data_IF_558952269320
#
_entry.id   IF_558952269320
#
_cell.length_a   1.000
_cell.length_b   1.000
_cell.length_c   1.000
_cell.angle_alpha   90.00
_cell.angle_beta   90.00
_cell.angle_gamma   90.00
#
_symmetry.space_group_name_H-M   'P 1'
#
loop_
_entity.id
_entity.type
_entity.pdbx_description
1 polymer ?
#
# COMPACT_ATOMS: atom_id res chain seq x y z
N UNK A 1 2.70 -19.74 1.67
CA UNK A 1 2.75 -18.52 1.91
C UNK A 1 2.39 -18.15 3.45
N UNK A 2 2.72 -16.81 3.64
CA UNK A 2 3.43 -16.53 5.01
C UNK A 2 2.96 -14.50 4.79
N UNK A 3 2.31 -14.38 5.87
CA UNK A 3 1.85 -12.91 6.24
C UNK A 3 2.89 -12.53 7.09
N UNK A 4 4.00 -11.66 7.57
CA UNK A 4 4.46 -11.38 8.98
C UNK A 4 4.50 -10.06 8.52
N UNK A 5 4.73 -9.36 10.08
CA UNK A 5 5.31 -7.85 10.05
C UNK A 5 6.66 -7.71 8.99
N UNK A 6 6.76 -6.41 9.07
CA UNK A 6 8.22 -5.79 8.38
C UNK A 6 9.60 -6.09 9.34
N UNK A 7 10.80 -6.68 8.86
CA UNK A 7 11.73 -6.78 9.53
C UNK A 7 12.98 -5.87 8.78
N UNK A 8 14.17 -5.54 9.73
CA UNK A 8 15.10 -5.02 9.28
C UNK A 8 15.67 -5.00 8.03
N UNK A 9 15.62 -6.55 7.38
CA UNK A 9 16.59 -6.95 6.72
C UNK A 9 15.86 -6.96 5.23
N UNK A 10 14.33 -6.49 5.64
CA UNK A 10 13.10 -6.52 4.40
C UNK A 10 13.33 -5.35 3.20
N UNK A 11 13.84 -4.25 3.44
CA UNK A 11 14.04 -3.25 2.98
C UNK A 11 14.31 -3.55 1.10
N UNK A 12 15.63 -3.88 0.97
CA UNK A 12 15.92 -4.15 -0.49
C UNK A 12 15.32 -4.76 -1.21
N UNK A 13 14.25 -6.32 -0.88
CA UNK A 13 13.75 -6.89 -1.76
C UNK A 13 12.29 -6.61 -1.93
N UNK A 14 11.79 -5.79 -0.60
CA UNK A 14 10.42 -5.01 -0.68
C UNK A 14 11.14 -3.83 -1.64
N UNK A 15 11.65 -3.12 -1.66
CA UNK A 15 12.03 -2.13 -3.00
C UNK A 15 12.19 -2.41 -4.18
N UNK A 16 12.88 -3.94 -4.52
CA UNK A 16 12.70 -4.73 -6.05
C UNK A 16 11.76 -5.01 -6.36
N UNK A 17 10.52 -5.62 -5.28
CA UNK A 17 9.44 -6.21 -5.38
C UNK A 17 8.69 -5.13 -6.13
N UNK A 18 8.37 -4.01 -5.14
CA UNK A 18 7.62 -2.60 -5.72
C UNK A 18 7.87 -1.62 -6.74
N UNK A 19 9.00 -1.51 -6.54
CA UNK A 19 9.73 -1.14 -8.54
C UNK A 19 9.62 -2.00 -9.30
N UNK A 20 9.77 -3.06 -9.60
CA UNK A 20 9.77 -4.24 -10.54
C UNK A 20 8.22 -4.26 -10.82
N UNK A 21 7.14 -4.15 -9.50
CA UNK A 21 5.59 -4.18 -9.88
C UNK A 21 5.03 -3.05 -10.82
N UNK A 22 5.48 -1.80 -10.52
CA UNK A 22 5.06 -0.51 -11.02
C UNK A 22 6.09 -0.06 -12.59
N UNK A 23 6.87 -0.42 -12.69
CA UNK A 23 7.46 -0.79 -13.95
C UNK A 23 6.76 -1.49 -14.92
N UNK A 24 6.45 -3.11 -14.83
CA UNK A 24 5.36 -4.05 -15.54
C UNK A 24 4.24 -3.32 -15.75
N UNK A 25 3.18 -1.97 -15.07
CA UNK A 25 2.42 -1.59 -15.36
C UNK A 25 2.11 -0.15 -15.96
N UNK A 26 3.66 0.29 -16.38
CA UNK A 26 4.17 1.67 -16.61
C UNK A 26 3.90 2.71 -16.10
N UNK A 27 4.24 2.16 -14.66
CA UNK A 27 3.65 3.28 -13.66
C UNK A 27 4.83 3.76 -12.84
N UNK A 28 6.32 3.61 -13.21
CA UNK A 28 7.33 3.79 -13.35
C UNK A 28 7.74 5.70 -13.65
N UNK A 29 6.94 6.36 -13.16
CA UNK A 29 6.61 7.91 -13.08
C UNK A 29 7.03 8.61 -12.20
N UNK A 30 7.74 9.62 -12.13
CA UNK A 30 7.56 10.78 -11.67
C UNK A 30 6.88 11.67 -10.59
N UNK A 31 6.99 11.60 -9.03
CA UNK A 31 5.42 11.67 -8.19
C UNK A 31 5.03 10.54 -7.89
N UNK A 32 5.30 9.40 -7.96
CA UNK A 32 4.97 7.85 -7.54
C UNK A 32 5.82 7.74 -6.71
N UNK A 33 5.48 6.70 -6.12
CA UNK A 33 6.09 5.31 -4.81
C UNK A 33 7.30 5.17 -5.74
N UNK A 34 7.53 4.86 -6.81
CA UNK A 34 8.53 4.51 -7.49
C UNK A 34 9.62 5.01 -7.45
N UNK A 35 9.69 6.50 -7.35
CA UNK A 35 10.50 8.03 -7.20
C UNK A 35 10.72 7.90 -5.70
N UNK A 36 9.93 7.72 -5.13
CA UNK A 36 10.32 8.00 -3.40
C UNK A 36 11.12 7.37 -2.48
N UNK A 37 11.99 8.12 -1.82
CA UNK A 37 13.37 7.40 -1.30
C UNK A 37 13.07 6.62 0.02
N UNK A 38 11.77 6.72 0.15
CA UNK A 38 11.47 6.32 1.17
C UNK A 38 11.09 4.75 1.41
N UNK A 39 10.93 4.34 0.00
CA UNK A 39 11.10 2.85 -0.95
C UNK A 39 11.89 2.11 -0.42
N UNK A 40 13.16 2.81 -0.09
CA UNK A 40 14.41 1.87 -0.24
C UNK A 40 14.43 1.54 1.51
N UNK A 41 13.63 2.29 2.68
CA UNK A 41 13.62 2.36 3.96
C UNK A 41 12.38 2.10 4.41
N UNK A 42 11.89 0.87 4.14
CA UNK A 42 10.17 0.61 4.16
C UNK A 42 10.33 0.11 5.95
N UNK A 43 11.24 -0.34 6.24
CA UNK A 43 11.36 -0.90 7.74
C UNK A 43 11.38 0.68 8.53
N UNK A 44 12.20 1.19 8.43
CA UNK A 44 12.34 2.86 8.77
C UNK A 44 11.30 3.49 8.82
N UNK A 45 10.63 3.81 8.15
CA UNK A 45 9.29 4.50 7.70
C UNK A 45 8.21 3.97 8.38
N UNK A 46 7.80 2.83 8.49
CA UNK A 46 7.19 2.07 8.83
C UNK A 46 7.59 1.45 10.58
N UNK A 47 8.49 2.14 11.55
CA UNK A 47 8.36 2.57 13.00
C UNK A 47 7.61 3.73 13.25
N UNK A 48 7.40 4.61 12.63
CA UNK A 48 6.66 5.81 12.95
C UNK A 48 5.10 5.34 13.81
N UNK A 49 4.92 5.94 14.89
CA UNK A 49 3.55 5.60 15.45
C UNK A 49 2.47 5.55 14.94
N UNK A 50 1.63 4.60 14.70
CA UNK A 50 0.27 4.53 14.22
C UNK A 50 0.31 4.38 12.62
N UNK A 51 1.66 3.58 12.43
CA UNK A 51 1.78 2.90 11.13
C UNK A 51 2.35 1.61 11.73
N UNK A 52 1.96 0.33 10.65
CA UNK A 52 2.33 -0.72 10.25
C UNK A 52 2.64 -1.45 9.08
N UNK A 53 3.66 -1.81 8.81
CA UNK A 53 3.39 -2.86 7.26
C UNK A 53 3.55 -4.34 7.31
N UNK A 54 2.71 -5.02 6.27
CA UNK A 54 2.84 -6.54 6.37
C UNK A 54 3.35 -7.32 5.18
N UNK A 55 4.41 -8.11 5.47
CA UNK A 55 5.22 -8.22 4.28
C UNK A 55 4.91 -9.60 4.02
N UNK A 56 4.41 -10.41 2.35
CA UNK A 56 3.84 -11.35 2.11
C UNK A 56 5.22 -12.26 1.90
N UNK A 57 5.65 -13.49 2.12
CA UNK A 57 6.18 -14.18 0.94
C UNK A 57 6.07 -15.52 0.83
N UNK A 58 6.79 -16.25 -0.17
CA UNK A 58 6.36 -17.94 -0.69
C UNK A 58 7.28 -18.62 -0.58
N UNK A 59 7.57 -19.73 0.50
CA UNK A 59 8.77 -20.43 0.20
C UNK A 59 9.69 -19.27 0.95
N UNK A 60 9.76 -18.96 1.52
CA UNK A 60 10.44 -17.65 2.57
C UNK A 60 11.38 -16.34 1.65
N UNK A 61 10.71 -16.32 0.28
CA UNK A 61 11.21 -15.52 -0.69
C UNK A 61 10.32 -14.24 -0.61
N UNK A 62 10.21 -12.89 -0.22
CA UNK A 62 9.07 -11.98 0.02
C UNK A 62 8.92 -11.86 -1.66
N UNK A 63 7.41 -11.48 -2.09
CA UNK A 63 6.72 -11.45 -3.19
C UNK A 63 6.40 -10.21 -2.95
N UNK A 64 5.60 -9.45 -1.80
CA UNK A 64 5.02 -8.66 -1.86
C UNK A 64 5.05 -7.69 -0.58
N UNK A 65 3.93 -6.57 0.23
CA UNK A 65 3.34 -6.50 0.94
C UNK A 65 1.96 -5.45 0.92
N UNK A 66 1.90 -4.78 2.09
CA UNK A 66 0.73 -3.42 2.05
C UNK A 66 1.01 -2.92 3.62
N UNK A 67 0.85 -1.64 3.41
CA UNK A 67 1.09 -1.00 5.04
C UNK A 67 -0.36 0.14 4.83
N UNK A 68 -0.36 0.15 6.66
CA UNK A 68 -0.97 1.24 7.13
C UNK A 68 -0.17 2.65 7.20
N UNK A 69 -0.02 3.63 6.86
CA UNK A 69 0.22 5.15 7.38
C UNK A 69 -0.44 6.08 7.64
N UNK A 70 -0.18 6.84 9.11
CA UNK A 70 -0.88 8.49 9.21
C UNK A 70 -0.38 9.19 7.99
N UNK A 71 -1.30 9.78 7.06
CA UNK A 71 -0.38 10.39 6.62
C UNK A 71 -0.69 11.51 7.00
N UNK A 72 0.45 12.91 6.58
CA UNK A 72 0.39 14.38 6.91
C UNK A 72 -1.72 14.50 6.30
N UNK A 73 -1.64 15.44 7.18
CA UNK A 73 -3.06 16.26 6.51
C UNK A 73 -4.36 15.58 6.06
N UNK A 74 -4.29 14.24 6.82
CA UNK A 74 -5.53 13.83 6.30
C UNK A 74 -6.67 14.13 7.72
N UNK A 75 -8.19 13.80 7.51
CA UNK A 75 -8.96 13.83 8.13
C UNK A 75 -8.52 13.33 9.64
N UNK A 76 -9.21 13.60 10.58
CA UNK A 76 -9.01 13.23 12.04
C UNK A 76 -9.55 11.76 11.94
N UNK A 77 -9.04 10.32 12.30
CA UNK A 77 -9.60 9.28 12.31
C UNK A 77 -9.03 8.80 10.84
N UNK A 78 -8.67 9.15 10.04
CA UNK A 78 -8.47 8.48 9.18
C UNK A 78 -6.88 8.16 8.58
N UNK A 79 -5.95 7.15 8.33
CA UNK A 79 -5.17 6.33 7.61
C UNK A 79 -4.77 6.38 6.23
N UNK A 80 -3.82 5.91 5.63
CA UNK A 80 -3.73 5.48 4.10
C UNK A 80 -3.20 3.78 4.16
N UNK A 81 -3.85 3.57 3.46
CA UNK A 81 -3.31 1.99 2.77
C UNK A 81 -2.66 2.43 1.54
N UNK A 82 -1.15 2.26 2.02
CA UNK A 82 -0.08 2.12 1.33
C UNK A 82 0.92 1.16 0.42
N UNK A 83 1.53 1.31 -0.73
CA UNK A 83 2.29 0.16 -1.15
C UNK A 83 2.10 -0.92 -0.63
N UNK A 84 0.82 -1.42 -1.55
CA UNK A 84 -0.13 -2.59 -1.48
C UNK A 84 0.75 -3.08 -3.32
N UNK A 85 1.65 -3.84 -2.73
CA UNK A 85 2.28 -4.31 -4.28
C UNK A 85 2.48 -5.74 -4.30
N UNK A 86 2.69 -6.28 -5.45
CA UNK A 86 2.65 -8.06 -5.77
C UNK A 86 3.67 -8.34 -6.52
N UNK A 87 4.60 -9.41 -6.34
CA UNK A 87 5.77 -9.65 -7.61
C UNK A 87 4.42 -10.40 -8.40
N UNK A 88 4.81 -10.73 -9.64
CA UNK A 88 4.27 -10.93 -10.31
C UNK A 88 3.56 -12.60 -10.50
N UNK A 89 4.48 -13.80 -10.00
CA UNK A 89 4.34 -15.25 -9.34
C UNK A 89 3.60 -15.08 -8.38
N UNK A 90 2.93 -13.87 -7.71
CA UNK A 90 2.23 -14.16 -6.20
C UNK A 90 0.75 -13.59 -6.86
N UNK A 91 0.54 -13.21 -7.80
CA UNK A 91 -1.00 -12.26 -8.45
C UNK A 91 -1.71 -13.35 -8.60
N UNK A 92 -2.98 -13.24 -8.58
CA UNK A 92 -4.36 -14.17 -8.95
C UNK A 92 -4.40 -15.62 -7.85
N UNK A 93 -3.15 -15.25 -6.88
CA UNK A 93 -3.43 -16.12 -5.76
C UNK A 93 -4.22 -15.65 -4.67
N UNK A 94 -4.78 -14.75 -4.39
CA UNK A 94 -5.92 -14.15 -3.21
C UNK A 94 -5.22 -13.43 -2.39
N UNK A 95 -3.87 -13.22 -2.16
CA UNK A 95 -2.82 -12.86 -1.25
C UNK A 95 -2.58 -11.39 -1.09
N UNK A 96 -2.89 -10.61 -2.52
CA UNK A 96 -3.66 -9.09 -2.43
C UNK A 96 -4.96 -8.86 -1.82
N UNK A 97 -5.55 -9.85 -1.62
CA UNK A 97 -7.05 -9.37 -1.07
C UNK A 97 -7.05 -9.69 0.78
N UNK A 98 -6.01 -11.00 0.87
CA UNK A 98 -5.49 -11.12 2.19
C UNK A 98 -4.55 -10.04 2.75
N UNK A 99 -3.67 -9.36 1.98
CA UNK A 99 -2.80 -8.23 2.67
C UNK A 99 -3.69 -7.20 3.07
N UNK A 100 -4.54 -6.59 1.83
CA UNK A 100 -5.75 -5.43 2.40
C UNK A 100 -6.28 -5.91 3.89
N UNK A 101 -7.38 -7.07 3.41
CA UNK A 101 -7.93 -7.10 4.52
C UNK A 101 -7.32 -7.45 6.21
N UNK A 102 -6.11 -7.68 6.28
CA UNK A 102 -5.56 -8.02 7.72
C UNK A 102 -4.93 -6.44 7.73
N UNK A 103 -4.27 -5.73 6.66
CA UNK A 103 -4.14 -4.22 7.00
C UNK A 103 -5.41 -3.17 7.34
N UNK A 104 -6.68 -3.40 6.59
CA UNK A 104 -7.93 -3.17 7.40
C UNK A 104 -7.97 -3.04 8.65
N UNK A 105 -8.00 -4.43 8.95
CA UNK A 105 -8.70 -5.29 10.50
C UNK A 105 -7.61 -4.60 11.40
N UNK A 106 -5.94 -4.40 11.01
CA UNK A 106 -5.53 -3.89 12.01
C UNK A 106 -5.35 -2.17 12.09
N UNK A 107 -5.97 -1.40 11.29
CA UNK A 107 -6.64 0.03 10.89
C UNK A 107 -7.56 0.38 12.25
N UNK A 108 -8.53 -0.68 11.87
CA UNK A 108 -9.56 -0.58 12.79
C UNK A 108 -9.79 -0.69 14.08
N UNK A 109 -8.48 -1.52 14.75
CA UNK A 109 -8.28 -1.76 15.88
C UNK A 109 -7.10 -0.96 16.37
N UNK A 110 -6.51 -0.15 15.87
CA UNK A 110 -5.52 1.13 16.26
C UNK A 110 -6.17 2.15 16.17
N UNK A 111 -7.46 2.12 15.93
CA UNK A 111 -8.65 3.67 16.39
C UNK A 111 -9.22 4.06 15.20
N UNK A 112 -8.45 3.78 14.06
CA UNK A 112 -8.75 4.38 12.86
C UNK A 112 -9.87 4.00 12.49
N UNK A 113 -10.83 4.85 11.98
CA UNK A 113 -12.47 4.79 11.22
C UNK A 113 -12.75 5.17 9.86
N UNK A 114 -11.19 5.68 8.67
CA UNK A 114 -11.45 5.58 7.51
C UNK A 114 -10.24 5.57 7.08
N UNK A 115 -10.08 4.92 5.98
CA UNK A 115 -8.70 4.67 5.17
C UNK A 115 -8.90 4.62 3.81
N UNK A 116 -7.85 6.09 3.23
CA UNK A 116 -7.61 6.67 2.29
C UNK A 116 -6.98 5.64 1.26
N UNK A 117 -7.12 5.89 0.17
CA UNK A 117 -5.36 5.31 -0.82
C UNK A 117 -5.28 6.47 -1.77
N UNK A 118 -3.89 6.25 -2.59
CA UNK A 118 -3.93 6.52 -3.85
C UNK A 118 -3.34 5.72 -5.16
N UNK A 119 -4.17 5.88 -6.12
CA UNK A 119 -3.50 5.14 -7.23
C UNK A 119 -3.52 5.53 -8.93
N UNK A 120 -3.52 5.09 -9.75
CA UNK A 120 -3.46 5.46 -11.32
C UNK A 120 -4.15 4.81 -12.36
N UNK A 121 -4.59 5.13 -13.41
CA UNK A 121 -4.98 4.01 -14.55
C UNK A 121 -4.37 2.93 -14.79
N UNK A 122 -2.72 3.03 -14.79
CA UNK A 122 -2.49 2.42 -15.21
C UNK A 122 -2.29 1.14 -13.94
N UNK A 123 -2.67 0.99 -12.96
CA UNK A 123 -3.27 0.22 -11.55
C UNK A 123 -4.94 -0.36 -11.72
N UNK A 124 -5.27 -0.46 -13.20
CA UNK A 124 -6.82 -0.56 -13.05
C UNK A 124 -7.45 -2.07 -12.31
N UNK A 125 -6.64 -3.32 -12.88
CA UNK A 125 -7.28 -4.44 -11.86
C UNK A 125 -7.38 -4.35 -10.33
N UNK A 126 -5.90 -3.09 -9.24
CA UNK A 126 -6.10 -3.21 -8.10
C UNK A 126 -7.19 -2.04 -7.70
N UNK A 127 -7.52 -1.03 -8.99
CA UNK A 127 -8.98 -0.36 -8.12
C UNK A 127 -9.74 -0.72 -8.24
N UNK A 128 -10.17 -1.84 -9.51
CA UNK A 128 -11.37 -2.57 -8.99
C UNK A 128 -11.81 -3.29 -7.95
N UNK A 129 -10.43 -4.13 -7.59
CA UNK A 129 -10.53 -4.71 -6.32
C UNK A 129 -10.70 -3.62 -4.99
N UNK A 130 -10.42 -2.61 -4.98
CA UNK A 130 -10.58 -1.86 -3.83
C UNK A 130 -11.96 -1.11 -4.46
N UNK A 131 -12.73 -0.77 -5.10
CA UNK A 131 -13.84 -0.87 -5.56
C UNK A 131 -14.99 -2.06 -5.06
N UNK A 132 -14.65 -3.41 -4.89
CA UNK A 132 -15.27 -4.37 -4.84
C UNK A 132 -15.31 -4.51 -3.34
N UNK A 133 -13.69 -4.06 -2.36
CA UNK A 133 -14.06 -4.47 -0.70
C UNK A 133 -14.49 -3.21 -0.47
N UNK A 134 -15.31 -1.98 -1.19
CA UNK A 134 -16.24 -0.54 -0.62
C UNK A 134 -15.58 0.60 -0.65
N UNK A 135 -14.12 0.78 -1.46
CA UNK A 135 -13.17 1.65 -1.31
C UNK A 135 -14.44 2.64 -2.51
N UNK A 136 -14.41 4.08 -2.42
CA UNK A 136 -15.44 4.80 -2.88
C UNK A 136 -14.42 5.80 -3.90
N UNK A 137 -14.58 6.04 -4.90
CA UNK A 137 -13.78 6.93 -5.21
C UNK A 137 -14.20 8.98 -5.15
N UNK A 138 -13.53 9.11 -4.86
CA UNK A 138 -12.91 10.95 -4.65
C UNK A 138 -12.38 11.52 -5.55
N UNK A 139 -12.76 12.96 -5.77
CA UNK A 139 -13.04 13.83 -6.78
C UNK A 139 -11.50 14.78 -6.60
N UNK A 140 -10.86 14.77 -5.53
CA UNK A 140 -9.93 15.21 -5.47
C UNK A 140 -8.76 14.67 -4.30
N UNK A 141 -7.65 14.90 -4.01
CA UNK A 141 -7.16 14.47 -2.89
C UNK A 141 -7.28 14.95 -1.55
N UNK A 142 -6.75 13.72 -0.12
CA UNK A 142 -6.96 14.25 0.64
C UNK A 142 -5.53 14.34 1.35
N UNK A 143 -5.17 15.17 2.25
CA UNK A 143 -3.98 15.04 2.87
C UNK A 143 -2.64 15.52 2.14
N UNK A 144 -1.45 14.91 2.56
CA UNK A 144 -0.35 15.56 1.72
C UNK A 144 0.26 13.86 1.52
N UNK A 145 0.45 13.01 0.92
CA UNK A 145 1.21 11.80 0.66
C UNK A 145 2.90 12.05 -0.33
N UNK A 146 2.91 13.34 -0.87
CA UNK A 146 3.77 13.83 -1.98
C UNK A 146 4.02 13.14 -3.01
N UNK A 147 3.01 11.61 -3.29
CA UNK A 147 2.69 11.37 -4.25
C UNK A 147 1.79 12.66 -5.40
N UNK A 148 2.48 12.98 -6.15
CA UNK A 148 1.43 13.98 -7.05
C UNK A 148 1.39 13.74 -8.58
N UNK A 149 1.92 12.03 -8.04
CA UNK A 149 1.67 11.39 -9.96
C UNK A 149 0.36 10.34 -9.85
N UNK A 150 -0.29 10.57 -8.66
CA UNK A 150 -1.43 9.83 -8.85
C UNK A 150 -2.36 10.48 -8.92
N UNK A 151 -3.74 10.06 -9.89
CA UNK A 151 -5.06 10.64 -10.18
C UNK A 151 -6.36 9.58 -9.71
N UNK A 152 -6.32 8.81 -9.21
CA UNK A 152 -6.96 7.95 -8.29
C UNK A 152 -6.79 7.82 -7.00
N UNK A 153 -8.43 8.23 -6.32
CA UNK A 153 -8.33 8.77 -4.63
C UNK A 153 -9.48 8.05 -4.46
N UNK A 154 -9.29 6.95 -3.17
CA UNK A 154 -10.63 6.50 -2.53
C UNK A 154 -10.58 6.53 -1.65
N UNK A 155 -11.86 6.38 -0.48
CA UNK A 155 -12.11 6.27 0.82
C UNK A 155 -13.01 4.79 1.37
N UNK A 156 -12.08 4.35 2.45
CA UNK A 156 -13.74 3.63 3.14
C UNK A 156 -13.69 3.83 4.54
N UNK A 157 -14.90 3.69 4.64
CA UNK A 157 -15.25 3.87 6.32
C UNK A 157 -14.84 1.91 6.48
N UNK A 158 -14.50 2.32 7.67
CA UNK A 158 -13.88 1.18 8.51
C UNK A 158 -15.29 0.58 9.26
#
# INVERSE_FOLDING_TARGET
MQIRPIEPGDNEALAKVIRTALAEFGANKPGTVYFDPTTDALYELFRTPGSFYYVATIDEVIVGGCGIFPTENLPQGTCELVKLYLAKEARGTGLGKQLMEISLSWAKENGYTKVYLESMPELAKAVSIYEKVGFKALDHPLGNSGHCGCDIWMLKEL
#
